data_IF_576525681083
#
_entry.id   IF_576525681083
#
_cell.length_a   1.000
_cell.length_b   1.000
_cell.length_c   1.000
_cell.angle_alpha   90.00
_cell.angle_beta   90.00
_cell.angle_gamma   90.00
#
_symmetry.space_group_name_H-M   'P 1'
#
loop_
_entity.id
_entity.type
_entity.pdbx_description
1 polymer ?
#
# COMPACT_ATOMS: atom_id res chain seq x y z
N UNK A 1 -15.34 -14.21 -3.25
CA UNK A 1 -14.20 -13.34 -4.19
C UNK A 1 -14.00 -14.13 -5.62
N UNK A 2 -13.47 -13.80 -6.57
CA UNK A 2 -13.41 -14.14 -8.17
C UNK A 2 -11.91 -14.86 -7.52
N UNK A 3 -11.46 -16.28 -8.31
CA UNK A 3 -10.83 -16.84 -8.42
C UNK A 3 -9.63 -16.35 -9.42
N UNK A 4 -8.87 -15.41 -8.64
CA UNK A 4 -7.50 -14.39 -9.63
C UNK A 4 -6.52 -15.19 -8.96
N UNK A 5 -5.92 -15.84 -10.04
CA UNK A 5 -4.47 -16.68 -9.69
C UNK A 5 -3.25 -15.62 -8.89
N UNK A 6 -2.98 -16.61 -8.26
CA UNK A 6 -2.39 -16.13 -7.14
C UNK A 6 -0.76 -16.30 -7.85
N UNK A 7 0.48 -15.55 -7.68
CA UNK A 7 1.83 -15.54 -8.42
C UNK A 7 2.08 -16.47 -7.47
N UNK A 8 3.37 -17.12 -8.11
CA UNK A 8 3.83 -18.78 -8.17
C UNK A 8 4.40 -18.71 -6.83
N UNK A 9 4.99 -17.99 -6.56
CA UNK A 9 5.89 -17.23 -5.45
C UNK A 9 5.32 -16.40 -4.52
N UNK A 10 3.77 -16.41 -4.01
CA UNK A 10 3.05 -15.88 -3.53
C UNK A 10 3.73 -15.97 -1.68
N UNK A 11 3.84 -17.27 -1.44
CA UNK A 11 4.40 -17.39 0.04
C UNK A 11 5.42 -16.65 0.29
N UNK A 12 6.50 -16.68 -0.77
CA UNK A 12 7.77 -15.88 -0.49
C UNK A 12 7.39 -14.45 -0.46
N UNK A 13 6.81 -13.93 -1.54
CA UNK A 13 5.84 -12.29 -1.11
C UNK A 13 5.57 -12.30 -0.13
N UNK A 14 4.54 -12.89 0.55
CA UNK A 14 4.25 -12.73 2.03
C UNK A 14 4.63 -12.84 3.61
N UNK A 15 6.04 -13.57 3.19
CA UNK A 15 6.95 -13.61 4.07
C UNK A 15 7.90 -12.85 4.09
N UNK A 16 7.99 -11.99 3.14
CA UNK A 16 8.65 -10.66 2.47
C UNK A 16 8.18 -9.61 3.39
N UNK A 17 6.64 -9.31 2.60
CA UNK A 17 5.73 -8.23 3.38
C UNK A 17 5.79 -7.95 4.67
N UNK A 18 5.58 -9.69 5.46
CA UNK A 18 6.04 -9.24 7.13
C UNK A 18 7.19 -9.16 7.88
N UNK A 19 8.00 -9.32 7.22
CA UNK A 19 9.78 -9.22 7.35
C UNK A 19 9.98 -7.80 7.55
N UNK A 20 9.38 -6.78 7.10
CA UNK A 20 9.25 -5.30 7.13
C UNK A 20 8.86 -4.83 8.27
N UNK A 21 7.57 -5.36 8.85
CA UNK A 21 7.22 -4.93 10.11
C UNK A 21 6.21 -3.96 9.97
N UNK A 22 6.39 -3.59 8.77
CA UNK A 22 5.10 -2.47 8.85
C UNK A 22 3.67 -2.18 8.50
N UNK A 23 3.06 -3.34 8.86
CA UNK A 23 1.73 -3.35 8.51
C UNK A 23 1.13 -2.97 9.62
N UNK A 24 0.07 -2.56 10.17
CA UNK A 24 -0.46 -2.46 11.45
C UNK A 24 0.63 -1.14 11.99
N UNK A 25 1.62 -0.61 11.76
CA UNK A 25 2.13 0.51 12.05
C UNK A 25 2.12 1.64 12.14
N UNK A 26 2.30 2.82 12.71
CA UNK A 26 2.05 4.30 12.77
C UNK A 26 2.42 5.04 11.84
N UNK A 27 1.88 5.81 10.88
CA UNK A 27 2.34 6.30 9.68
C UNK A 27 3.16 7.39 9.81
N UNK A 28 3.54 7.23 9.28
CA UNK A 28 5.28 7.82 8.42
C UNK A 28 5.13 8.93 6.99
N UNK A 29 5.78 10.00 7.90
CA UNK A 29 5.88 11.68 6.54
C UNK A 29 6.56 11.08 5.93
N UNK A 30 7.44 10.19 5.10
CA UNK A 30 8.02 10.09 4.19
C UNK A 30 6.79 9.39 2.82
N UNK A 31 6.62 8.21 3.70
CA UNK A 31 5.54 7.79 2.72
C UNK A 31 4.15 8.30 2.28
N UNK A 32 3.75 9.36 3.16
CA UNK A 32 2.65 10.64 2.94
C UNK A 32 2.65 11.90 2.17
N UNK A 33 4.60 11.98 2.08
CA UNK A 33 5.03 12.79 1.30
C UNK A 33 5.19 12.76 -0.41
N UNK A 34 5.04 11.07 -0.06
CA UNK A 34 4.78 10.81 -1.61
C UNK A 34 3.83 10.41 -2.06
N UNK A 35 2.65 10.34 -1.84
CA UNK A 35 1.26 9.79 -1.87
C UNK A 35 0.91 11.78 -1.97
N UNK A 36 1.19 12.41 -1.24
CA UNK A 36 0.75 13.74 -1.79
C UNK A 36 1.63 14.64 -2.90
N UNK A 37 3.09 14.50 -3.07
CA UNK A 37 3.31 14.89 -4.18
C UNK A 37 2.53 13.94 -5.43
N UNK A 38 2.72 12.97 -5.90
CA UNK A 38 1.68 12.11 -6.34
C UNK A 38 0.47 12.73 -6.95
N UNK A 39 -0.09 13.11 -5.66
CA UNK A 39 -1.67 13.51 -5.84
C UNK A 39 -1.06 14.86 -6.52
N UNK A 40 -0.72 15.73 -6.41
CA UNK A 40 -0.53 17.27 -6.74
C UNK A 40 0.23 17.12 -8.22
N UNK A 41 1.13 16.35 -8.50
CA UNK A 41 2.04 16.28 -9.74
C UNK A 41 1.15 15.74 -11.33
N UNK A 42 0.08 14.97 -10.37
CA UNK A 42 -0.54 13.86 -11.60
C UNK A 42 -2.16 15.11 -11.54
N UNK A 43 -2.65 15.89 -10.57
CA UNK A 43 -3.60 16.67 -10.72
C UNK A 43 -4.68 15.61 -10.19
N UNK A 44 -4.66 14.70 -9.36
CA UNK A 44 -5.73 13.78 -9.29
C UNK A 44 -5.68 14.10 -7.56
N UNK A 45 -7.51 13.82 -7.43
CA UNK A 45 -7.94 13.77 -5.81
C UNK A 45 -7.21 12.98 -4.79
N UNK A 46 -6.97 12.01 -5.29
CA UNK A 46 -6.21 10.68 -4.37
C UNK A 46 -5.14 10.00 -5.08
N UNK A 47 -3.95 9.89 -4.13
CA UNK A 47 -2.86 8.94 -4.47
C UNK A 47 -2.91 7.96 -2.96
N UNK A 48 -2.69 6.49 -3.13
CA UNK A 48 -2.76 5.86 -1.97
C UNK A 48 -1.20 4.67 -2.05
N UNK A 49 -0.42 4.60 -0.99
CA UNK A 49 0.72 3.30 -1.26
C UNK A 49 -0.43 2.54 -0.40
N UNK A 50 -0.26 1.34 -0.86
CA UNK A 50 -1.80 0.13 -0.46
C UNK A 50 -0.35 -1.38 -0.54
N UNK A 51 -0.47 -1.93 0.08
CA UNK A 51 0.14 -3.18 0.48
C UNK A 51 -0.81 -4.22 0.73
N UNK A 52 -0.66 -4.96 -0.37
CA UNK A 52 -1.71 -6.67 -0.14
C UNK A 52 -1.36 -7.77 0.52
N UNK A 53 -1.85 -7.88 2.03
CA UNK A 53 -2.01 -8.84 2.42
C UNK A 53 -2.89 -10.07 2.67
N UNK A 54 -2.99 -10.66 2.88
CA UNK A 54 -3.73 -12.08 2.88
C UNK A 54 -5.27 -12.32 2.29
N UNK A 55 -5.90 -11.47 3.34
CA UNK A 55 -7.18 -10.97 3.52
C UNK A 55 -7.86 -9.60 3.61
N UNK A 56 -6.80 -8.73 3.13
CA UNK A 56 -6.87 -7.24 3.44
C UNK A 56 -5.76 -6.68 2.16
N UNK A 57 -6.60 -5.87 2.31
CA UNK A 57 -5.78 -4.57 1.26
C UNK A 57 -5.26 -3.76 2.98
N UNK A 58 -3.96 -2.56 3.18
CA UNK A 58 -3.35 -2.26 4.17
C UNK A 58 -3.14 -0.77 3.39
N UNK A 59 -3.58 0.11 3.97
CA UNK A 59 -3.42 1.83 3.34
C UNK A 59 -2.09 2.34 4.29
N UNK A 60 -0.66 1.71 3.51
CA UNK A 60 0.59 2.71 4.01
C UNK A 60 0.55 4.10 4.36
N UNK A 61 0.00 4.58 2.78
CA UNK A 61 -0.24 6.52 2.99
C UNK A 61 -1.61 6.58 2.04
N UNK A 62 -1.85 7.04 2.77
CA UNK A 62 -3.55 7.99 1.71
C UNK A 62 -3.20 9.46 1.99
N UNK A 63 -3.40 10.14 0.61
CA UNK A 63 -3.32 11.31 0.37
C UNK A 63 -4.95 11.58 -0.66
N UNK A 64 -5.72 12.45 0.14
CA UNK A 64 -6.79 12.82 -0.51
C UNK A 64 -7.06 14.67 -0.25
N UNK A 65 -7.33 14.84 -1.38
CA UNK A 65 -7.74 16.64 -1.74
C UNK A 65 -8.83 16.45 -1.60
N UNK A 66 -9.99 17.79 -0.69
CA UNK A 66 -10.97 17.95 -1.16
C UNK A 66 -11.59 18.61 -2.38
#
# INVERSE_FOLDING_TARGET
MPDWPLPADESARMENLRSFFILDSQSDENFDRITRLASEMLGLPVALISLVDEDRQWFLSRSASM
#
